data_IF_190459470772
#
_entry.id   IF_190459470772
#
_cell.length_a   1.000
_cell.length_b   1.000
_cell.length_c   1.000
_cell.angle_alpha   90.00
_cell.angle_beta   90.00
_cell.angle_gamma   90.00
#
_symmetry.space_group_name_H-M   'P 1'
#
loop_
_entity.id
_entity.type
_entity.pdbx_description
1 polymer ?
#
# COMPACT_ATOMS: atom_id res chain seq x y z
N UNK A 1 -20.17 -19.71 -33.61
CA UNK A 1 -21.01 -19.67 -32.18
C UNK A 1 -19.80 -19.55 -31.19
N UNK A 2 -20.39 -17.95 -30.32
CA UNK A 2 -20.31 -17.85 -29.51
C UNK A 2 -18.91 -17.57 -28.65
N UNK A 3 -18.56 -16.53 -28.59
CA UNK A 3 -17.47 -15.81 -27.59
C UNK A 3 -17.96 -15.81 -26.28
N UNK A 4 -17.43 -15.92 -25.28
CA UNK A 4 -17.53 -15.25 -23.83
C UNK A 4 -16.62 -14.50 -23.38
N UNK A 5 -16.64 -13.09 -23.48
CA UNK A 5 -15.72 -12.34 -22.45
C UNK A 5 -15.98 -12.02 -21.08
N UNK A 6 -14.90 -12.66 -20.27
CA UNK A 6 -14.96 -12.86 -18.80
C UNK A 6 -14.28 -11.13 -18.83
N UNK A 7 -15.08 -10.33 -18.70
CA UNK A 7 -15.10 -9.20 -18.16
C UNK A 7 -14.97 -8.89 -16.86
N UNK A 8 -14.20 -9.73 -15.69
CA UNK A 8 -14.58 -9.66 -14.55
C UNK A 8 -13.91 -8.02 -13.84
N UNK A 9 -14.77 -7.24 -13.74
CA UNK A 9 -14.94 -6.52 -12.88
C UNK A 9 -14.26 -6.65 -11.56
N UNK A 10 -13.21 -6.33 -11.15
CA UNK A 10 -13.20 -6.85 -9.35
C UNK A 10 -13.73 -5.33 -8.43
N UNK A 11 -14.57 -5.96 -8.00
CA UNK A 11 -15.42 -4.87 -7.36
C UNK A 11 -14.21 -3.92 -6.03
N UNK A 12 -14.27 -2.75 -6.23
CA UNK A 12 -13.67 -1.55 -5.76
C UNK A 12 -13.52 -2.02 -3.98
N UNK A 13 -12.74 -1.34 -3.43
CA UNK A 13 -12.44 -1.41 -1.91
C UNK A 13 -13.75 -0.82 -1.76
N UNK A 14 -15.05 -0.88 -0.87
CA UNK A 14 -15.96 -0.44 0.06
C UNK A 14 -15.00 0.59 0.52
N UNK A 15 -14.23 0.84 1.02
CA UNK A 15 -13.26 1.64 2.28
C UNK A 15 -12.65 2.25 1.35
N UNK A 16 -12.32 3.86 2.08
CA UNK A 16 -10.80 4.38 1.67
C UNK A 16 -9.61 4.10 2.29
N UNK A 17 -8.88 3.64 1.60
CA UNK A 17 -7.38 3.36 1.89
C UNK A 17 -7.03 3.63 3.05
N UNK A 18 -6.86 5.15 3.13
CA UNK A 18 -6.25 5.96 4.57
C UNK A 18 -7.14 5.45 5.76
N UNK A 19 -8.35 5.03 5.62
CA UNK A 19 -9.55 4.40 6.72
C UNK A 19 -9.06 3.04 6.90
N UNK A 20 -8.59 2.13 5.85
CA UNK A 20 -8.74 0.87 5.97
C UNK A 20 -7.09 1.06 7.05
N UNK A 21 -6.36 1.31 6.20
CA UNK A 21 -4.86 1.47 7.43
C UNK A 21 -5.16 2.06 8.74
N UNK A 22 -5.67 2.88 8.59
CA UNK A 22 -6.25 3.51 10.29
C UNK A 22 -7.02 2.32 11.28
N UNK A 23 -7.74 2.08 10.56
CA UNK A 23 -8.65 0.79 11.50
C UNK A 23 -7.69 0.07 11.55
N UNK A 24 -6.72 -0.65 10.69
CA UNK A 24 -5.42 -1.69 11.04
C UNK A 24 -4.73 -1.46 12.54
N UNK A 25 -4.43 0.36 12.54
CA UNK A 25 -3.81 0.88 13.16
C UNK A 25 -4.29 1.26 14.88
N UNK A 26 -5.65 1.96 14.40
CA UNK A 26 -5.98 3.13 15.71
C UNK A 26 -7.13 1.89 16.46
N UNK A 27 -6.42 0.70 16.51
CA UNK A 27 -7.25 -0.43 17.25
C UNK A 27 -6.55 -1.13 18.31
N UNK A 28 -5.66 -0.80 18.39
CA UNK A 28 -4.54 -1.97 19.98
C UNK A 28 -4.98 -0.47 21.23
N UNK A 29 -4.13 0.75 21.23
CA UNK A 29 -4.14 1.87 22.26
C UNK A 29 -5.52 2.09 22.47
N UNK A 30 -6.41 3.19 21.24
CA UNK A 30 -7.95 3.46 21.75
C UNK A 30 -8.66 2.23 21.84
N UNK A 31 -8.24 1.63 21.76
CA UNK A 31 -9.63 0.11 22.48
C UNK A 31 -9.13 -0.36 23.77
N UNK A 32 -7.70 -0.45 24.24
CA UNK A 32 -7.13 -0.59 25.74
C UNK A 32 -7.78 0.30 26.38
N UNK A 33 -7.60 1.53 26.21
CA UNK A 33 -7.96 3.06 26.54
C UNK A 33 -9.83 2.75 27.22
N UNK A 34 -10.39 2.42 25.83
CA UNK A 34 -11.58 2.22 25.72
C UNK A 34 -12.20 0.54 26.96
N UNK A 35 -11.54 -0.68 26.68
CA UNK A 35 -11.59 -1.04 27.43
C UNK A 35 -11.61 -1.26 28.74
N UNK A 36 -10.36 -0.33 29.42
CA UNK A 36 -10.52 0.47 30.95
C UNK A 36 -11.09 1.20 31.04
N UNK A 37 -11.93 1.99 30.11
CA UNK A 37 -13.23 2.85 30.73
C UNK A 37 -14.49 2.15 30.59
N UNK A 38 -14.62 0.87 29.61
CA UNK A 38 -16.29 0.58 29.68
C UNK A 38 -16.48 -0.62 30.41
N UNK A 39 -15.42 -1.50 30.61
CA UNK A 39 -15.42 -2.20 31.81
C UNK A 39 -15.74 -1.56 33.36
N UNK A 40 -15.46 -1.23 33.52
CA UNK A 40 -15.87 -0.55 34.68
C UNK A 40 -17.17 0.86 34.78
N UNK A 41 -17.43 0.94 33.57
CA UNK A 41 -19.10 1.29 33.11
C UNK A 41 -19.90 0.37 32.93
N UNK A 42 -19.50 -0.79 32.51
CA UNK A 42 -20.48 -2.10 32.46
C UNK A 42 -20.64 -2.37 33.76
N UNK A 43 -19.89 -2.53 34.90
CA UNK A 43 -19.54 -2.93 36.35
C UNK A 43 -20.08 -1.95 37.10
N UNK A 44 -19.75 -0.67 36.71
CA UNK A 44 -21.32 -0.01 37.81
C UNK A 44 -22.41 0.13 37.22
N UNK A 45 -22.59 0.09 36.26
CA UNK A 45 -23.99 -0.12 35.45
C UNK A 45 -25.11 -1.13 35.62
N UNK A 46 -24.37 -2.33 35.89
CA UNK A 46 -25.26 -3.55 36.40
C UNK A 46 -25.29 -3.80 37.67
N UNK A 47 -24.32 -2.81 38.74
CA UNK A 47 -24.38 -2.40 40.30
C UNK A 47 -25.64 -1.44 40.31
N UNK A 48 -25.85 -0.33 39.75
CA UNK A 48 -26.54 0.56 39.76
C UNK A 48 -28.19 0.55 39.08
N UNK A 49 -29.40 0.83 40.23
CA UNK A 49 -30.61 0.72 39.14
C UNK A 49 -30.56 2.37 37.85
N UNK A 50 -30.64 2.41 36.90
CA UNK A 50 -31.64 0.46 36.60
C UNK A 50 -30.70 -0.02 35.48
N UNK A 51 -30.63 -1.91 35.87
CA UNK A 51 -30.01 -2.69 35.08
C UNK A 51 -29.99 -2.37 34.14
N UNK A 52 -30.84 -2.28 33.21
CA UNK A 52 -30.82 -2.19 31.59
C UNK A 52 -29.59 -1.67 31.11
N UNK A 53 -28.78 -0.41 31.11
CA UNK A 53 -28.21 0.07 31.11
C UNK A 53 -26.82 -0.49 30.90
N UNK A 54 -26.52 -1.70 32.19
CA UNK A 54 -25.68 -2.44 32.31
C UNK A 54 -25.56 -3.40 31.03
N UNK A 55 -26.88 -4.01 30.80
CA UNK A 55 -26.99 -4.91 29.68
C UNK A 55 -26.67 -4.25 28.72
N UNK A 56 -26.93 -3.44 28.41
CA UNK A 56 -27.08 -2.42 26.89
C UNK A 56 -25.42 -2.38 26.79
N UNK A 57 -24.92 -1.82 27.81
CA UNK A 57 -23.06 -1.67 27.44
C UNK A 57 -22.67 -2.89 27.44
N UNK A 58 -22.91 -4.09 28.39
CA UNK A 58 -22.62 -5.57 27.76
C UNK A 58 -22.31 -5.70 26.68
N UNK A 59 -23.62 -5.94 25.50
CA UNK A 59 -24.18 -6.13 24.63
C UNK A 59 -22.96 -5.19 23.83
N UNK A 60 -23.17 -3.83 23.83
CA UNK A 60 -21.99 -3.32 22.96
C UNK A 60 -20.77 -3.64 22.97
N UNK A 61 -20.21 -4.07 24.40
CA UNK A 61 -19.06 -4.39 24.27
C UNK A 61 -18.82 -5.47 23.83
N UNK A 62 -19.57 -6.74 24.06
CA UNK A 62 -19.26 -8.10 23.12
C UNK A 62 -19.58 -7.76 21.53
N UNK A 63 -19.89 -6.88 20.92
CA UNK A 63 -20.44 -7.04 19.55
C UNK A 63 -18.60 -6.38 19.52
N UNK A 64 -18.03 -5.17 20.09
CA UNK A 64 -16.78 -5.07 19.90
C UNK A 64 -15.62 -6.00 19.64
N UNK A 65 -15.87 -6.62 21.04
CA UNK A 65 -15.17 -7.71 21.11
C UNK A 65 -15.00 -8.59 19.71
N UNK A 66 -16.39 -9.14 19.34
CA UNK A 66 -16.34 -9.80 18.41
C UNK A 66 -15.61 -9.46 16.95
N UNK A 67 -16.54 -7.98 17.00
CA UNK A 67 -15.58 -7.49 15.93
C UNK A 67 -13.85 -7.16 16.04
N UNK A 68 -13.35 -7.20 16.79
CA UNK A 68 -12.25 -6.94 16.96
C UNK A 68 -11.52 -8.09 16.25
N UNK A 69 -12.02 -9.28 17.03
CA UNK A 69 -11.43 -10.70 17.48
C UNK A 69 -11.91 -10.97 15.51
N UNK A 70 -12.70 -10.72 15.19
CA UNK A 70 -12.77 -11.13 13.37
C UNK A 70 -11.53 -10.40 12.54
N UNK A 71 -11.55 -9.44 12.18
CA UNK A 71 -10.58 -8.33 12.26
C UNK A 71 -9.32 -8.71 12.61
N UNK A 72 -8.95 -9.78 13.46
CA UNK A 72 -7.75 -10.19 14.13
C UNK A 72 -7.35 -11.48 13.10
N UNK A 73 -8.65 -12.26 13.37
CA UNK A 73 -8.61 -13.71 12.46
C UNK A 73 -8.85 -13.20 10.90
N UNK A 74 -9.35 -12.28 10.32
CA UNK A 74 -9.05 -11.90 9.09
C UNK A 74 -8.01 -11.83 8.50
N UNK A 75 -7.13 -10.75 9.49
CA UNK A 75 -5.43 -10.56 9.19
C UNK A 75 -4.73 -11.99 9.19
N UNK A 76 -4.84 -12.51 10.61
CA UNK A 76 -4.48 -13.77 10.51
C UNK A 76 -4.18 -14.37 9.43
N UNK A 77 -5.28 -15.01 8.93
CA UNK A 77 -5.70 -15.35 7.77
C UNK A 77 -5.03 -15.10 6.14
N UNK A 78 -5.42 -13.91 6.27
CA UNK A 78 -4.27 -12.78 4.83
C UNK A 78 -3.07 -13.48 4.80
N UNK A 79 -2.47 -13.08 6.06
CA UNK A 79 -0.65 -13.25 6.31
C UNK A 79 -0.34 -15.12 5.83
N UNK A 80 -1.37 -15.82 7.01
CA UNK A 80 -0.97 -17.45 6.54
C UNK A 80 -1.11 -17.19 4.65
N UNK A 81 -2.40 -16.74 4.04
CA UNK A 81 -2.60 -17.26 2.86
C UNK A 81 -1.50 -16.58 1.71
N UNK A 82 -0.87 -15.56 1.99
CA UNK A 82 0.44 -14.88 1.69
C UNK A 82 1.50 -15.40 1.51
N UNK A 83 1.65 -16.11 3.16
CA UNK A 83 2.62 -17.21 3.21
C UNK A 83 3.18 -18.06 2.49
N UNK A 84 1.71 -18.79 2.57
CA UNK A 84 1.48 -20.10 2.09
C UNK A 84 2.45 -19.49 0.02
N UNK A 85 1.98 -18.44 -0.50
CA UNK A 85 1.46 -18.33 -1.52
C UNK A 85 3.00 -17.94 -1.91
N UNK A 86 3.66 -17.10 -0.66
CA UNK A 86 5.66 -17.09 -1.20
C UNK A 86 5.65 -18.38 -0.99
N UNK A 87 5.93 -19.32 -0.30
CA UNK A 87 6.33 -20.71 0.18
C UNK A 87 5.95 -21.59 -1.65
N UNK A 88 4.68 -21.36 -2.19
CA UNK A 88 4.28 -21.64 -3.54
C UNK A 88 5.70 -21.45 -4.46
N UNK A 89 5.26 -20.27 -4.61
CA UNK A 89 6.27 -19.64 -5.47
C UNK A 89 8.06 -19.57 -5.22
N UNK A 90 8.64 -20.31 -3.88
CA UNK A 90 10.08 -20.53 -3.54
C UNK A 90 10.49 -19.26 -2.72
N UNK A 91 9.92 -18.18 -3.05
CA UNK A 91 9.91 -17.12 -2.09
C UNK A 91 10.69 -17.46 -0.76
N UNK A 92 11.19 -16.15 -0.47
CA UNK A 92 11.68 -16.52 0.93
C UNK A 92 11.05 -15.03 1.94
N UNK A 93 10.65 -15.20 3.08
CA UNK A 93 9.45 -14.84 4.15
C UNK A 93 10.89 -14.13 5.00
N UNK A 94 10.63 -12.90 5.35
CA UNK A 94 11.08 -12.28 6.55
C UNK A 94 10.67 -11.11 7.87
N UNK A 95 10.92 -11.70 8.77
CA UNK A 95 9.60 -10.33 9.92
C UNK A 95 10.33 -9.16 9.51
N UNK A 96 11.51 -8.87 9.38
CA UNK A 96 11.59 -7.50 9.15
C UNK A 96 12.99 -6.48 9.11
N UNK A 97 13.48 -6.17 8.45
CA UNK A 97 15.03 -5.63 8.43
C UNK A 97 14.93 -4.39 8.15
N UNK A 98 15.55 -3.52 9.47
CA UNK A 98 15.79 -2.11 10.06
C UNK A 98 16.56 -1.69 8.62
N UNK A 99 17.77 -1.97 8.27
CA UNK A 99 18.36 -0.89 7.16
C UNK A 99 17.74 -1.30 5.71
N UNK A 100 16.96 -2.08 5.22
CA UNK A 100 15.87 -1.55 4.39
C UNK A 100 15.23 -0.15 4.13
N UNK A 101 14.89 0.24 5.22
CA UNK A 101 14.88 2.07 5.07
C UNK A 101 15.63 2.19 4.11
N UNK A 102 17.05 2.53 4.42
CA UNK A 102 18.08 3.03 3.99
C UNK A 102 18.40 3.02 2.28
N UNK A 103 17.52 1.85 2.11
CA UNK A 103 17.68 1.69 0.52
C UNK A 103 16.68 2.42 -0.86
N UNK A 104 16.16 3.20 -0.25
CA UNK A 104 14.94 4.33 -0.68
C UNK A 104 15.27 5.62 -0.37
N UNK A 105 16.43 6.20 -0.81
CA UNK A 105 17.03 7.45 -0.63
C UNK A 105 16.05 8.64 -1.26
N UNK A 106 14.56 8.76 -1.56
CA UNK A 106 13.46 9.25 -1.52
C UNK A 106 12.14 8.96 -1.27
N UNK A 107 11.35 10.15 -1.08
CA UNK A 107 9.98 10.26 -0.13
C UNK A 107 9.05 9.30 -1.23
N UNK A 108 7.81 8.56 -0.20
CA UNK A 108 8.22 8.67 1.00
C UNK A 108 9.09 8.19 2.39
N UNK A 109 9.87 7.12 1.47
CA UNK A 109 10.76 6.47 2.80
C UNK A 109 11.88 7.16 3.76
N UNK A 110 12.36 8.27 2.90
CA UNK A 110 13.35 9.16 3.41
C UNK A 110 13.21 9.94 4.45
N UNK A 111 12.03 10.36 4.72
CA UNK A 111 11.15 11.18 5.08
C UNK A 111 11.21 11.14 6.98
N UNK A 112 11.27 10.10 7.43
CA UNK A 112 10.63 9.21 8.21
C UNK A 112 12.26 8.97 9.35
N UNK A 113 13.13 8.86 10.09
CA UNK A 113 13.96 8.21 10.54
C UNK A 113 13.74 7.01 11.33
N UNK A 114 12.40 6.65 11.79
CA UNK A 114 12.01 5.91 13.07
C UNK A 114 11.33 5.21 11.95
N UNK A 115 10.98 5.09 10.66
CA UNK A 115 9.80 4.43 9.58
C UNK A 115 10.55 2.64 10.13
N UNK A 116 9.65 1.93 9.71
CA UNK A 116 9.61 0.59 10.32
C UNK A 116 9.05 -0.06 8.47
N UNK A 117 9.66 -1.64 8.26
CA UNK A 117 9.51 -2.38 7.62
C UNK A 117 9.26 -3.62 8.02
N UNK A 118 7.95 -4.11 8.30
CA UNK A 118 7.79 -5.38 8.81
C UNK A 118 7.42 -6.25 7.48
N UNK A 119 7.14 -7.70 7.85
CA UNK A 119 6.49 -8.87 7.11
C UNK A 119 6.94 -8.57 5.51
N UNK A 120 8.21 -9.25 5.52
CA UNK A 120 9.58 -8.83 4.41
C UNK A 120 9.08 -10.21 3.25
N UNK A 121 9.36 -10.03 1.89
CA UNK A 121 9.22 -11.21 0.93
C UNK A 121 10.26 -11.07 0.55
N UNK A 122 11.15 -11.55 -0.14
CA UNK A 122 12.07 -11.79 -1.26
C UNK A 122 11.68 -12.79 -1.81
N UNK A 123 11.93 -12.42 -3.54
CA UNK A 123 11.81 -13.04 -4.02
C UNK A 123 12.24 -12.65 -5.67
N UNK A 124 11.98 -13.74 -6.68
CA UNK A 124 11.98 -13.44 -7.96
C UNK A 124 10.60 -13.36 -9.07
N UNK A 125 10.54 -12.30 -9.69
CA UNK A 125 9.17 -12.49 -10.41
C UNK A 125 9.49 -11.97 -11.84
N UNK A 126 9.25 -12.75 -12.61
CA UNK A 126 9.31 -12.38 -14.42
C UNK A 126 10.84 -12.37 -14.69
N UNK A 127 11.96 -12.82 -13.66
CA UNK A 127 13.57 -12.41 -14.00
C UNK A 127 13.77 -11.33 -13.39
N UNK A 128 13.09 -10.57 -12.48
CA UNK A 128 12.99 -9.31 -11.49
C UNK A 128 13.44 -9.52 -10.17
N UNK A 129 14.33 -9.05 -9.62
CA UNK A 129 14.44 -9.42 -7.85
C UNK A 129 12.52 -8.28 -7.41
N UNK A 130 12.85 -9.04 -6.81
CA UNK A 130 11.26 -8.22 -5.89
C UNK A 130 11.71 -8.42 -4.86
N UNK A 131 11.24 -7.40 -3.61
CA UNK A 131 11.43 -7.46 -2.60
C UNK A 131 9.61 -6.86 -2.23
N UNK A 132 9.08 -7.09 -0.92
CA UNK A 132 7.81 -6.30 -0.82
C UNK A 132 7.18 -6.81 0.70
N UNK A 133 6.62 -6.05 1.25
CA UNK A 133 6.67 -5.54 2.77
C UNK A 133 5.62 -4.94 2.79
N UNK A 134 5.81 -4.18 4.11
CA UNK A 134 5.01 -3.52 5.18
C UNK A 134 5.20 -2.07 5.76
N UNK A 135 5.03 -1.02 5.46
CA UNK A 135 5.85 -0.12 5.32
C UNK A 135 5.40 1.39 6.76
N UNK A 136 5.89 1.12 7.51
CA UNK A 136 5.08 2.64 8.33
C UNK A 136 5.95 3.49 8.77
N UNK A 137 5.28 4.65 8.95
CA UNK A 137 5.96 5.97 9.29
C UNK A 137 5.27 6.79 10.07
N UNK A 138 5.36 7.66 11.06
CA UNK A 138 4.92 8.88 11.69
C UNK A 138 5.35 10.51 10.99
N UNK A 139 4.39 11.04 9.66
CA UNK A 139 4.45 12.38 9.72
C UNK A 139 3.30 13.14 10.23
N UNK A 140 4.26 14.25 11.19
CA UNK A 140 3.70 14.90 12.07
C UNK A 140 3.03 14.17 13.79
N UNK A 141 1.80 14.41 13.47
CA UNK A 141 0.98 13.88 14.34
C UNK A 141 0.02 12.39 13.74
N UNK A 142 0.45 12.03 12.55
CA UNK A 142 -0.61 11.11 12.05
C UNK A 142 1.30 9.75 12.04
N UNK A 143 0.23 8.37 12.06
CA UNK A 143 1.03 7.35 12.03
C UNK A 143 0.20 7.20 10.34
N UNK A 144 0.94 6.71 9.22
CA UNK A 144 0.49 6.63 8.31
C UNK A 144 1.42 4.90 7.71
N UNK A 145 0.89 4.58 6.67
CA UNK A 145 1.78 3.21 6.32
C UNK A 145 0.99 2.26 5.11
N UNK A 146 1.35 1.88 4.37
CA UNK A 146 1.59 0.86 2.85
C UNK A 146 2.15 -0.08 2.83
N UNK A 147 1.66 -1.03 2.21
CA UNK A 147 1.98 -1.90 1.40
C UNK A 147 3.07 -1.50 0.25
N UNK A 148 4.15 -2.14 -0.20
CA UNK A 148 5.30 -1.52 -0.67
C UNK A 148 5.79 -2.91 -1.99
N UNK A 149 6.20 -2.73 -3.09
CA UNK A 149 6.65 -3.71 -3.69
C UNK A 149 7.39 -3.18 -4.85
N UNK A 150 9.32 -3.50 -4.22
CA UNK A 150 9.97 -3.08 -4.77
C UNK A 150 10.93 -4.10 -5.85
N UNK A 151 10.75 -3.25 -7.04
CA UNK A 151 11.70 -4.40 -8.40
C UNK A 151 12.75 -3.67 -8.79
N UNK A 152 13.90 -4.31 -8.75
CA UNK A 152 14.96 -4.08 -9.13
C UNK A 152 14.75 -4.51 -10.93
N UNK A 153 15.36 -3.29 -11.53
CA UNK A 153 15.48 -3.08 -12.87
C UNK A 153 17.26 -2.97 -13.66
N UNK A 154 16.65 -3.34 -14.71
CA UNK A 154 18.33 -3.56 -15.47
C UNK A 154 18.99 -2.04 -15.82
N UNK A 155 17.87 -1.20 -16.01
CA UNK A 155 18.20 0.18 -16.38
C UNK A 155 17.86 0.79 -15.66
N UNK A 156 18.58 2.35 -15.31
CA UNK A 156 18.03 3.37 -14.21
C UNK A 156 16.63 4.10 -14.79
N UNK A 157 16.23 4.61 -13.77
CA UNK A 157 14.76 5.05 -14.32
C UNK A 157 14.78 6.62 -13.49
N UNK A 158 14.29 7.80 -14.30
CA UNK A 158 14.33 9.08 -14.07
C UNK A 158 13.85 9.15 -12.24
N UNK A 159 14.35 9.92 -11.80
CA UNK A 159 13.28 10.53 -10.28
C UNK A 159 11.90 10.92 -10.58
N UNK A 160 10.65 10.33 -10.42
CA UNK A 160 9.38 10.23 -10.73
C UNK A 160 8.46 9.59 -9.45
N UNK A 161 7.81 10.09 -9.22
CA UNK A 161 6.51 9.79 -8.21
C UNK A 161 5.37 9.83 -8.72
N UNK A 162 4.78 9.03 -8.75
CA UNK A 162 2.64 9.12 -9.46
C UNK A 162 2.16 8.07 -8.29
N UNK A 163 1.03 8.86 -7.91
CA UNK A 163 0.52 8.17 -6.82
C UNK A 163 -1.19 8.89 -6.94
N UNK A 164 -2.15 7.58 -7.27
CA UNK A 164 -3.80 8.37 -6.99
C UNK A 164 -3.78 9.00 -5.90
N UNK A 165 -5.05 10.21 -5.90
CA UNK A 165 -5.51 11.14 -4.90
C UNK A 165 -5.35 10.36 -3.39
N UNK A 166 -6.09 9.06 -3.69
CA UNK A 166 -5.65 8.41 -2.48
C UNK A 166 -4.75 7.92 -1.72
N UNK A 167 -3.86 8.06 -1.79
CA UNK A 167 -2.45 7.42 -1.41
C UNK A 167 -1.71 9.16 -1.29
N UNK A 168 -2.19 10.19 -1.50
CA UNK A 168 -1.50 11.31 -1.93
C UNK A 168 -1.34 11.57 -0.27
N UNK A 169 -1.80 11.38 0.96
CA UNK A 169 -1.09 11.56 2.23
C UNK A 169 0.59 11.00 2.27
N UNK A 170 0.04 10.13 1.91
CA UNK A 170 1.33 9.28 2.06
C UNK A 170 2.49 10.12 1.37
N UNK A 171 2.74 10.11 0.55
CA UNK A 171 3.90 11.16 -0.29
C UNK A 171 3.46 12.74 0.23
N UNK A 172 2.84 13.64 0.76
CA UNK A 172 2.42 14.59 1.41
C UNK A 172 3.36 15.05 2.12
N UNK A 173 4.77 14.96 2.93
CA UNK A 173 5.27 15.21 3.64
C UNK A 173 6.19 16.57 2.98
N UNK A 174 6.57 16.54 1.53
CA UNK A 174 7.21 17.17 1.04
C UNK A 174 7.23 18.46 0.08
N UNK A 175 6.19 17.83 -0.74
CA UNK A 175 5.91 18.43 -2.30
C UNK A 175 4.29 18.81 -2.67
N UNK A 176 4.29 19.97 -3.07
CA UNK A 176 2.80 20.41 -3.85
C UNK A 176 2.60 19.40 -5.05
N UNK A 177 1.35 18.76 -4.71
CA UNK A 177 0.94 17.84 -5.76
C UNK A 177 0.63 18.53 -6.91
N UNK A 178 1.10 18.05 -8.45
CA UNK A 178 0.59 18.60 -9.69
C UNK A 178 -0.26 17.23 -10.41
N UNK A 179 -1.81 17.87 -10.26
CA UNK A 179 -2.73 16.66 -10.75
C UNK A 179 -2.30 16.88 -12.31
N UNK A 180 -2.50 15.16 -12.47
CA UNK A 180 -2.54 14.57 -13.89
C UNK A 180 -3.79 14.35 -14.18
N UNK A 181 -4.45 14.96 -15.60
CA UNK A 181 -5.34 14.37 -16.34
C UNK A 181 -5.20 13.70 -16.72
N UNK A 182 -5.49 12.27 -16.32
CA UNK A 182 -5.30 11.27 -17.56
C UNK A 182 -6.78 10.59 -17.17
N UNK A 183 -7.59 10.32 -18.62
CA UNK A 183 -8.41 9.58 -18.75
C UNK A 183 -8.57 8.43 -18.59
N UNK A 184 -9.77 7.09 -18.56
CA UNK A 184 -9.39 5.92 -18.24
C UNK A 184 -8.67 5.15 -16.85
N UNK A 185 -8.75 6.03 -15.73
CA UNK A 185 -8.32 5.76 -14.69
C UNK A 185 -9.44 5.55 -13.56
N UNK A 186 -9.78 4.91 -12.76
CA UNK A 186 -10.64 5.20 -11.62
C UNK A 186 -10.54 6.03 -10.58
N UNK A 187 -9.27 6.87 -10.75
CA UNK A 187 -8.69 7.76 -9.37
C UNK A 187 -8.09 8.91 -10.01
N UNK A 188 -7.99 10.16 -9.76
CA UNK A 188 -7.17 11.07 -10.56
C UNK A 188 -5.94 10.84 -9.65
N UNK A 189 -4.85 10.85 -10.54
CA UNK A 189 -3.29 10.69 -10.27
C UNK A 189 -2.55 12.07 -10.15
N UNK A 190 -1.59 11.97 -9.18
CA UNK A 190 -0.90 13.46 -8.67
C UNK A 190 0.56 12.68 -9.01
N UNK A 191 1.50 13.76 -9.85
CA UNK A 191 2.77 14.12 -9.65
C UNK A 191 2.86 14.76 -8.51
N UNK A 192 4.12 13.93 -7.74
CA UNK A 192 4.67 14.74 -6.50
C UNK A 192 6.25 14.74 -6.81
N UNK A 193 6.96 13.95 -7.57
CA UNK A 193 8.10 14.37 -8.10
C UNK A 193 8.20 13.78 -9.42
N UNK A 194 9.53 14.58 -9.86
CA UNK A 194 9.60 14.24 -11.40
C UNK A 194 9.25 15.42 -12.42
N UNK A 195 9.50 15.10 -13.67
CA UNK A 195 9.00 15.85 -15.06
C UNK A 195 7.26 15.80 -15.06
N UNK A 196 6.89 16.36 -15.23
CA UNK A 196 5.50 16.49 -16.11
C UNK A 196 5.63 15.89 -17.32
N UNK A 197 6.19 15.67 -18.64
CA UNK A 197 6.15 15.03 -19.95
C UNK A 197 6.60 13.81 -19.65
N UNK A 198 7.38 13.30 -18.56
CA UNK A 198 7.67 12.28 -18.45
C UNK A 198 6.52 10.99 -17.41
N UNK A 199 6.13 11.79 -16.51
CA UNK A 199 5.06 11.09 -16.13
C UNK A 199 3.41 10.78 -17.17
N UNK A 200 3.26 11.53 -17.99
CA UNK A 200 2.32 11.45 -18.81
C UNK A 200 2.66 10.49 -19.89
N UNK A 201 3.92 10.52 -20.43
CA UNK A 201 4.12 9.23 -21.04
C UNK A 201 4.42 7.81 -20.08
N UNK A 202 5.01 7.93 -19.14
CA UNK A 202 4.58 6.54 -18.34
C UNK A 202 3.25 6.09 -18.10
N UNK A 203 2.22 7.48 -18.43
CA UNK A 203 0.63 7.31 -18.13
C UNK A 203 0.49 7.19 -19.87
N UNK A 204 0.82 6.16 -20.68
CA UNK A 204 0.49 6.17 -21.77
C UNK A 204 -0.98 5.35 -21.72
N UNK A 205 -2.06 5.17 -23.24
CA UNK A 205 -2.83 4.42 -22.88
C UNK A 205 -3.14 2.81 -22.83
N UNK A 206 -1.51 2.55 -23.17
CA UNK A 206 -1.39 0.82 -22.71
C UNK A 206 -1.33 0.58 -21.23
N UNK A 207 -0.30 1.76 -20.60
CA UNK A 207 -0.36 1.80 -19.02
C UNK A 207 -1.75 1.74 -18.03
N UNK A 208 -2.56 2.94 -18.89
CA UNK A 208 -3.53 3.03 -18.17
C UNK A 208 -4.79 2.14 -18.31
N UNK A 209 -4.60 1.30 -19.76
CA UNK A 209 -5.15 0.05 -19.96
C UNK A 209 -4.86 -1.40 -18.59
N UNK A 210 -3.86 -1.52 -18.20
CA UNK A 210 -3.77 -2.11 -16.80
C UNK A 210 -3.67 -2.04 -15.77
N UNK A 211 -3.37 -0.78 -15.63
CA UNK A 211 -3.73 0.32 -13.69
C UNK A 211 -5.27 0.45 -13.91
N UNK A 212 -6.19 0.52 -14.85
CA UNK A 212 -7.34 0.49 -14.80
C UNK A 212 -8.13 -0.94 -14.12
N UNK A 213 -7.50 -2.25 -14.40
CA UNK A 213 -7.22 -3.62 -14.15
C UNK A 213 -7.51 -4.14 -12.31
N UNK A 214 -6.67 -3.34 -12.03
CA UNK A 214 -6.19 -3.23 -10.58
C UNK A 214 -7.03 -2.24 -9.63
N UNK A 215 -7.10 -2.56 -8.65
CA UNK A 215 -7.14 -1.70 -7.42
C UNK A 215 -6.42 -0.70 -7.47
N UNK A 216 -6.39 1.04 -7.15
CA UNK A 216 -5.22 1.97 -7.43
C UNK A 216 -4.50 1.84 -6.98
N UNK A 217 -2.87 2.03 -7.43
CA UNK A 217 -2.09 1.86 -6.72
C UNK A 217 -1.12 3.02 -7.01
N UNK A 218 -0.13 3.47 -6.62
CA UNK A 218 0.68 4.37 -6.84
C UNK A 218 2.13 3.44 -7.13
N UNK A 219 3.56 4.48 -7.16
CA UNK A 219 4.95 3.88 -7.81
C UNK A 219 5.74 5.13 -7.23
N UNK A 220 7.01 5.12 -7.20
CA UNK A 220 7.88 5.85 -7.19
C UNK A 220 9.31 5.37 -7.79
N UNK A 221 9.49 6.07 -8.45
CA UNK A 221 11.25 5.54 -9.28
C UNK A 221 12.33 6.11 -9.12
N UNK A 222 13.72 5.80 -8.86
CA UNK A 222 14.57 6.19 -9.19
C UNK A 222 15.96 5.65 -9.17
N UNK A 223 17.15 5.96 -10.12
CA UNK A 223 17.77 5.51 -10.20
C UNK A 223 17.17 3.15 -10.78
N UNK A 224 17.81 2.72 -10.18
CA UNK A 224 17.41 1.22 -10.30
C UNK A 224 16.63 0.50 -9.76
N UNK A 225 15.55 1.37 -9.27
CA UNK A 225 14.17 1.11 -8.22
C UNK A 225 12.79 1.48 -8.75
N UNK A 226 12.26 0.28 -9.01
CA UNK A 226 11.20 0.73 -9.00
C UNK A 226 9.88 0.08 -8.14
N UNK A 227 9.30 1.12 -7.21
CA UNK A 227 8.87 0.84 -6.06
C UNK A 227 6.94 1.22 -5.99
N UNK A 228 6.15 0.29 -6.23
CA UNK A 228 5.10 0.70 -6.09
C UNK A 228 4.64 0.73 -4.84
N UNK A 229 3.32 1.57 -4.52
CA UNK A 229 2.90 2.08 -2.99
C UNK A 229 1.98 1.53 -3.18
N UNK A 230 1.28 0.89 -2.27
CA UNK A 230 0.15 -0.19 -2.82
C UNK A 230 -0.85 0.11 -0.93
N UNK A 231 -2.42 0.56 -1.35
CA UNK A 231 -2.91 0.69 -0.57
C UNK A 231 -2.99 -0.96 0.45
N UNK A 232 -2.86 -0.92 1.83
CA UNK A 232 -2.87 -2.61 3.00
C UNK A 232 -4.42 -3.28 2.81
N UNK A 233 -4.62 -3.56 1.90
CA UNK A 233 -6.04 -4.31 1.64
C UNK A 233 -5.29 -5.64 1.71
N UNK A 234 -3.89 -5.89 1.16
CA UNK A 234 -3.77 -7.32 0.76
C UNK A 234 -4.40 -9.14 1.19
N UNK A 235 -5.64 -9.19 0.26
CA UNK A 235 -5.55 -10.35 -0.22
C UNK A 235 -4.20 -10.84 -1.00
N UNK A 236 -3.58 -12.50 -1.12
CA UNK A 236 -2.90 -13.08 -1.98
C UNK A 236 -3.23 -12.84 -3.42
N UNK A 237 -4.14 -13.03 -3.91
CA UNK A 237 -4.83 -12.66 -5.89
C UNK A 237 -4.44 -11.29 -5.99
N UNK A 238 -5.35 -10.83 -5.22
CA UNK A 238 -5.01 -9.11 -5.39
C UNK A 238 -3.31 -8.75 -5.14
N UNK A 239 -2.81 -9.10 -3.94
CA UNK A 239 -1.12 -9.03 -3.91
C UNK A 239 -0.50 -9.05 -5.53
N UNK A 240 -0.85 -10.23 -5.87
CA UNK A 240 -0.04 -10.79 -7.22
C UNK A 240 -0.95 -9.84 -8.59
N UNK A 241 -1.18 -9.70 -8.33
CA UNK A 241 -1.84 -9.31 -9.41
C UNK A 241 -1.72 -7.66 -9.78
N UNK A 242 -1.60 -6.92 -8.67
CA UNK A 242 -0.53 -5.50 -8.11
C UNK A 242 0.85 -5.72 -9.02
N UNK A 243 1.40 -7.31 -8.50
CA UNK A 243 2.61 -7.76 -9.03
C UNK A 243 3.01 -7.77 -10.55
N UNK A 244 1.82 -8.02 -11.34
CA UNK A 244 1.97 -8.60 -12.34
C UNK A 244 1.62 -7.07 -13.33
N UNK A 245 0.91 -6.21 -12.46
CA UNK A 245 0.63 -4.97 -13.27
C UNK A 245 1.82 -4.01 -12.83
N UNK A 246 2.48 -4.06 -12.34
CA UNK A 246 3.75 -3.24 -11.85
C UNK A 246 4.91 -3.83 -12.47
N UNK A 247 5.30 -5.09 -13.14
CA UNK A 247 5.60 -5.65 -14.44
C UNK A 247 5.39 -5.04 -14.94
N UNK A 248 4.09 -5.37 -16.21
CA UNK A 248 3.59 -4.99 -17.45
C UNK A 248 3.50 -3.58 -17.34
N UNK A 249 3.66 -2.33 -16.32
CA UNK A 249 4.12 -0.75 -16.44
C UNK A 249 5.29 -0.34 -16.90
N UNK A 250 6.29 -1.70 -16.05
CA UNK A 250 8.01 -1.30 -16.17
C UNK A 250 8.01 -2.00 -18.32
N UNK A 251 7.60 -2.80 -18.47
CA UNK A 251 7.60 -3.60 -19.45
C UNK A 251 6.97 -2.69 -20.65
N UNK A 252 6.22 -1.53 -20.19
CA UNK A 252 5.29 -0.73 -21.06
C UNK A 252 6.08 0.72 -21.16
N UNK A 253 6.97 1.06 -20.36
CA UNK A 253 8.02 2.23 -19.97
C UNK A 253 8.49 2.58 -21.76
N UNK A 254 7.97 4.10 -22.55
CA UNK A 254 8.82 4.39 -23.19
C UNK A 254 10.19 4.92 -23.22
N UNK A 255 10.91 4.23 -24.47
CA UNK A 255 12.09 4.22 -24.48
C UNK A 255 12.82 5.81 -23.44
N UNK A 256 12.07 6.80 -23.91
CA UNK A 256 12.39 7.79 -23.88
C UNK A 256 12.28 8.69 -22.06
N UNK A 257 11.30 7.67 -21.48
CA UNK A 257 11.51 7.81 -20.04
C UNK A 257 13.24 6.39 -19.67
N UNK A 258 13.32 5.30 -20.09
CA UNK A 258 14.86 4.98 -19.77
C UNK A 258 15.93 6.00 -19.90
N UNK A 259 15.54 6.32 -21.70
CA UNK A 259 17.06 7.18 -21.73
C UNK A 259 17.28 8.16 -20.93
N UNK A 260 16.17 9.21 -20.12
CA UNK A 260 15.87 10.27 -18.77
C UNK A 260 16.62 9.56 -18.04
N UNK A 261 16.20 8.45 -17.52
CA UNK A 261 16.65 7.98 -16.08
C UNK A 261 18.37 7.79 -16.08
N UNK A 262 19.04 7.23 -17.56
CA UNK A 262 20.68 6.92 -18.01
C UNK A 262 21.14 8.15 -17.83
N UNK A 263 20.57 9.36 -18.08
CA UNK A 263 21.31 10.57 -18.22
C UNK A 263 21.23 11.35 -16.74
N UNK A 264 20.08 10.89 -15.93
CA UNK A 264 20.25 11.51 -14.64
C UNK A 264 21.37 10.73 -13.93
N UNK A 265 21.03 9.58 -14.05
CA UNK A 265 22.35 8.30 -13.54
C UNK A 265 23.79 9.13 -14.04
N UNK A 266 24.00 9.04 -14.90
CA UNK A 266 25.22 10.23 -15.47
C UNK A 266 25.60 11.36 -14.95
N UNK A 267 25.09 12.15 -14.42
CA UNK A 267 24.54 13.12 -14.08
C UNK A 267 24.82 12.93 -12.20
N UNK A 268 24.45 12.37 -11.69
CA UNK A 268 24.15 11.81 -10.30
C UNK A 268 25.58 10.83 -9.50
N UNK A 269 26.08 9.94 -10.45
CA UNK A 269 27.18 9.16 -9.86
C UNK A 269 28.56 9.47 -10.78
N UNK A 270 28.83 11.25 -11.26
CA UNK A 270 29.96 11.47 -11.46
C UNK A 270 30.47 12.31 -10.32
#
# INVERSE_FOLDING_TARGET
>A
MSATPAGGHVPGPRLRPDWAWQLRQGSALVYVLWFLVAVPLVVVGLLVEPRWVGWLVLAWFLVLVALTAGFRIAEGRQRRAWSDAVRQLGWQFSAGDPDLVDRWPFPPFDVDPAAEVYDVTTGRHRGRELLTGRFRHKVRHRQLGFDFLDLEVDRPLPPLQLLPTSLAPVAAASLVPLKLTVTGLSEKYCLFNGREDLALEVLNRRAVDVLAKVPPFGFSCEGRRFVAILPAYRDSGTALAHLDAACDLLDLMPERVWQAGEQWAATHHS
#
